data_IF_575425343699
#
_entry.id   IF_575425343699
#
_cell.length_a   1.000
_cell.length_b   1.000
_cell.length_c   1.000
_cell.angle_alpha   90.00
_cell.angle_beta   90.00
_cell.angle_gamma   90.00
#
_symmetry.space_group_name_H-M   'P 1'
#
loop_
_entity.id
_entity.type
_entity.pdbx_description
1 polymer ?
#
# COMPACT_ATOMS: atom_id res chain seq x y z
N UNK A 1 4.93 23.38 -13.08
CA UNK A 1 5.19 21.25 -11.87
C UNK A 1 5.18 21.88 -11.06
N UNK A 2 4.32 21.31 -10.19
CA UNK A 2 4.29 20.98 -9.09
C UNK A 2 4.74 19.56 -8.79
N UNK A 3 6.11 19.36 -8.42
CA UNK A 3 6.65 18.44 -8.07
C UNK A 3 5.90 17.32 -7.23
N UNK A 4 5.00 15.88 -7.59
CA UNK A 4 4.82 15.05 -6.71
C UNK A 4 5.26 14.79 -5.31
N UNK A 5 4.64 14.10 -4.87
CA UNK A 5 5.92 14.00 -3.35
C UNK A 5 6.65 13.12 -3.62
N UNK A 6 7.92 13.21 -2.94
CA UNK A 6 8.76 12.27 -3.17
C UNK A 6 8.66 10.54 -2.47
N UNK A 7 8.79 9.82 -3.31
CA UNK A 7 8.49 8.27 -2.84
C UNK A 7 8.69 8.35 -1.38
N UNK A 8 8.16 7.90 -0.39
CA UNK A 8 8.03 7.58 0.92
C UNK A 8 8.21 5.82 1.29
N UNK A 9 9.75 5.12 1.66
CA UNK A 9 8.97 3.81 2.37
C UNK A 9 9.29 4.03 3.48
N UNK A 10 8.72 3.26 3.54
CA UNK A 10 8.25 2.13 5.14
C UNK A 10 9.84 1.83 5.81
N UNK A 11 9.96 2.03 6.81
CA UNK A 11 11.35 1.71 7.54
C UNK A 11 11.08 -0.05 7.60
N UNK A 12 10.10 -0.82 8.18
CA UNK A 12 9.62 -1.84 8.04
C UNK A 12 8.27 -2.13 8.07
N UNK A 13 8.15 -3.70 7.51
CA UNK A 13 6.78 -3.64 7.15
C UNK A 13 5.88 -4.39 8.13
N UNK A 14 4.57 -4.07 8.16
CA UNK A 14 3.88 -4.31 8.97
C UNK A 14 3.47 -5.59 10.29
N UNK A 15 3.97 -6.70 9.29
CA UNK A 15 4.17 -7.92 9.96
C UNK A 15 2.85 -8.48 10.70
N UNK A 16 1.42 -8.25 9.98
CA UNK A 16 0.07 -8.64 10.41
C UNK A 16 -0.22 -9.61 9.76
N UNK A 17 0.07 -10.37 8.99
CA UNK A 17 -0.05 -11.57 7.94
C UNK A 17 -1.20 -12.11 8.38
N UNK A 18 -1.12 -12.11 9.96
CA UNK A 18 -2.59 -13.12 10.60
C UNK A 18 -4.31 -12.04 10.53
N UNK A 19 -3.76 -10.71 10.40
CA UNK A 19 -5.01 -9.81 9.89
C UNK A 19 -5.26 -9.53 8.66
N UNK A 20 -4.86 -10.60 7.73
CA UNK A 20 -5.67 -10.54 6.09
C UNK A 20 -6.68 -11.10 6.15
N UNK A 21 -6.99 -11.73 6.60
CA UNK A 21 -7.85 -13.00 7.18
C UNK A 21 -9.00 -12.10 7.10
N UNK A 22 -8.96 -10.85 8.35
CA UNK A 22 -9.80 -10.94 9.16
C UNK A 22 -10.58 -9.57 8.73
N UNK A 23 -10.16 -8.70 7.57
CA UNK A 23 -10.98 -7.87 6.68
C UNK A 23 -11.23 -8.29 5.89
N UNK A 24 -12.66 -8.77 5.96
CA UNK A 24 -13.82 -9.25 5.19
C UNK A 24 -14.60 -8.71 4.67
N UNK A 25 -15.45 -7.78 5.61
CA UNK A 25 -16.80 -6.68 5.36
C UNK A 25 -16.24 -5.37 5.77
N UNK A 26 -16.93 -4.56 5.84
CA UNK A 26 -16.79 -3.09 5.98
C UNK A 26 -17.10 -3.08 7.65
N UNK A 27 -17.77 -3.66 8.04
CA UNK A 27 -17.60 -3.72 9.49
C UNK A 27 -16.34 -4.39 9.86
N UNK A 28 -15.31 -4.88 9.42
CA UNK A 28 -14.08 -4.99 9.92
C UNK A 28 -13.06 -3.77 9.79
N UNK A 29 -13.56 -3.03 9.58
CA UNK A 29 -12.90 -1.85 8.76
C UNK A 29 -12.07 -1.36 10.00
N UNK A 30 -11.18 -1.11 10.27
CA UNK A 30 -11.15 0.16 11.75
C UNK A 30 -11.58 0.97 11.40
N UNK A 31 -12.00 1.57 12.61
CA UNK A 31 -12.91 3.19 12.92
C UNK A 31 -11.91 4.10 11.65
N UNK A 32 -11.03 4.89 12.09
CA UNK A 32 -9.94 5.32 11.64
C UNK A 32 -10.33 5.46 9.89
N UNK A 33 -10.66 3.98 9.26
CA UNK A 33 -10.94 4.24 7.98
C UNK A 33 -12.07 4.27 7.29
N UNK A 34 -13.14 4.04 8.67
CA UNK A 34 -14.60 4.31 8.55
C UNK A 34 -15.34 5.48 8.61
N UNK A 35 -14.20 6.60 9.14
CA UNK A 35 -14.89 7.67 9.47
C UNK A 35 -13.75 8.74 8.47
N UNK A 36 -13.13 7.61 7.51
CA UNK A 36 -11.95 8.17 6.31
C UNK A 36 -13.46 9.11 5.45
N UNK A 37 -13.25 10.34 5.03
CA UNK A 37 -13.95 11.02 4.03
C UNK A 37 -14.47 10.21 2.85
N UNK A 38 -16.17 9.96 2.47
CA UNK A 38 -16.03 9.23 1.25
C UNK A 38 -15.44 7.36 1.50
N UNK A 39 -15.46 6.85 2.07
CA UNK A 39 -14.43 5.85 2.52
C UNK A 39 -15.45 4.50 1.95
N UNK A 40 -16.83 4.02 1.90
CA UNK A 40 -17.20 3.68 1.18
C UNK A 40 -17.45 3.36 -0.47
N UNK A 41 -17.41 5.16 -0.75
CA UNK A 41 -17.30 5.21 -2.46
C UNK A 41 -15.97 4.77 -2.93
N UNK A 42 -14.92 4.48 -1.92
CA UNK A 42 -13.40 3.98 -2.21
C UNK A 42 -13.61 2.06 -2.90
N UNK A 43 -14.47 1.74 -1.78
CA UNK A 43 -15.00 0.62 -2.00
C UNK A 43 -16.04 -0.02 -3.00
N UNK A 44 -16.33 1.03 -4.04
CA UNK A 44 -16.99 0.34 -4.70
C UNK A 44 -15.63 0.54 -6.32
N UNK A 45 -15.34 -0.36 -6.73
CA UNK A 45 -14.55 -0.56 -7.88
C UNK A 45 -15.84 -1.35 -9.43
N UNK A 46 -15.19 -0.38 -9.92
CA UNK A 46 -15.89 -0.70 -11.32
C UNK A 46 -15.73 -1.95 -11.82
N UNK A 47 -14.42 -2.37 -12.33
CA UNK A 47 -13.91 -3.36 -12.12
C UNK A 47 -14.33 -4.61 -12.15
N UNK A 48 -15.13 -4.73 -10.49
CA UNK A 48 -15.15 -5.87 -9.86
C UNK A 48 -16.92 -5.40 -9.80
N UNK A 49 -17.49 -4.81 -10.60
CA UNK A 49 -19.20 -4.88 -10.58
C UNK A 49 -20.14 -3.62 -9.42
N UNK A 50 -18.90 -3.41 -8.54
CA UNK A 50 -19.39 -1.85 -8.05
C UNK A 50 -19.56 -2.67 -6.36
N UNK A 51 -19.03 -3.89 -6.33
CA UNK A 51 -19.13 -4.70 -5.08
C UNK A 51 -17.96 -4.76 -4.20
N UNK A 52 -18.13 -4.23 -3.13
CA UNK A 52 -16.75 -4.38 -1.71
C UNK A 52 -16.57 -5.60 -1.23
N UNK A 53 -15.81 -6.42 -2.32
CA UNK A 53 -14.89 -7.87 -1.43
C UNK A 53 -14.00 -7.33 -0.24
N UNK A 54 -13.30 -8.25 0.12
CA UNK A 54 -12.31 -8.42 0.73
C UNK A 54 -11.00 -7.50 0.42
N UNK A 55 -10.65 -8.07 -0.72
CA UNK A 55 -9.86 -7.47 -1.56
C UNK A 55 -9.57 -5.75 -1.82
N UNK A 56 -10.99 -5.58 -2.32
CA UNK A 56 -11.36 -3.54 -2.75
C UNK A 56 -11.50 -3.30 -1.54
N UNK A 57 -11.48 -3.72 -0.46
CA UNK A 57 -11.56 -3.16 0.94
C UNK A 57 -10.60 -2.40 1.47
N UNK A 58 -9.17 -3.55 1.28
CA UNK A 58 -7.81 -3.26 2.12
C UNK A 58 -7.27 -2.52 0.87
N UNK A 59 -7.34 -2.70 -0.17
CA UNK A 59 -7.25 -1.47 -1.01
C UNK A 59 -7.35 -0.01 -0.50
N UNK A 60 -8.85 -0.14 -0.41
CA UNK A 60 -9.43 1.28 -0.04
C UNK A 60 -8.62 1.55 1.08
N UNK A 61 -8.19 0.58 2.38
CA UNK A 61 -7.72 1.19 3.63
C UNK A 61 -6.33 1.66 3.13
N UNK A 62 -5.49 0.89 2.47
CA UNK A 62 -4.22 1.52 1.63
C UNK A 62 -4.37 2.81 0.98
N UNK A 63 -5.40 3.12 0.08
CA UNK A 63 -5.45 4.43 -0.28
C UNK A 63 -5.41 5.59 0.86
N UNK A 64 -6.75 5.07 1.99
CA UNK A 64 -6.71 6.21 2.99
C UNK A 64 -5.75 6.37 3.75
N UNK A 65 -5.10 5.28 3.65
CA UNK A 65 -3.88 5.78 4.50
C UNK A 65 -2.61 6.13 4.11
N UNK A 66 -2.34 6.39 2.61
CA UNK A 66 -1.73 7.04 2.20
C UNK A 66 -1.94 8.34 2.19
N UNK A 67 -3.31 8.68 1.82
CA UNK A 67 -3.69 9.94 2.35
C UNK A 67 -3.20 10.68 3.57
N UNK A 68 -3.79 9.82 4.33
CA UNK A 68 -3.80 10.25 6.36
C UNK A 68 -2.40 10.25 6.41
N UNK A 69 -1.38 9.88 5.58
CA UNK A 69 0.08 9.82 6.11
C UNK A 69 0.88 10.85 5.52
N UNK A 70 0.05 11.73 3.88
CA UNK A 70 0.51 12.88 3.27
C UNK A 70 1.89 11.85 2.33
N UNK A 71 1.54 10.68 1.85
CA UNK A 71 2.12 9.85 0.99
C UNK A 71 1.51 9.89 -0.52
N UNK A 72 0.01 10.54 -0.56
CA UNK A 72 -0.57 10.46 -1.90
C UNK A 72 -1.19 12.37 -1.30
N UNK A 73 -1.74 12.56 -2.23
CA UNK A 73 -2.34 13.56 -2.02
C UNK A 73 -3.89 13.76 -1.67
N UNK A 74 -4.89 14.37 -1.06
CA UNK A 74 -5.60 13.79 -0.66
C UNK A 74 -6.62 14.96 -1.42
N UNK A 75 -8.11 14.80 -1.56
CA UNK A 75 -8.91 13.27 -1.30
C UNK A 75 -8.49 12.21 -2.61
N UNK A 76 -8.39 11.13 -2.54
CA UNK A 76 -8.24 9.74 -2.92
C UNK A 76 -9.55 9.13 -3.66
N UNK A 77 -9.96 9.34 -5.33
CA UNK A 77 -10.94 8.68 -5.87
C UNK A 77 -10.86 7.44 -6.51
N UNK A 78 -11.77 6.96 -6.51
CA UNK A 78 -11.42 6.18 -7.83
C UNK A 78 -11.62 6.36 -9.01
N UNK A 79 -11.49 6.01 -10.08
CA UNK A 79 -11.67 5.59 -11.30
C UNK A 79 -13.08 5.56 -11.58
N UNK A 80 -13.22 5.55 -12.66
CA UNK A 80 -14.85 5.12 -13.90
C UNK A 80 -14.61 4.10 -14.19
N UNK A 81 -13.28 3.34 -14.64
CA UNK A 81 -12.84 2.12 -15.79
C UNK A 81 -11.70 1.40 -15.27
N UNK A 82 -11.55 0.66 -15.25
CA UNK A 82 -11.19 -0.50 -14.99
C UNK A 82 -9.41 -1.43 -14.60
N UNK A 83 -8.69 0.08 -15.22
CA UNK A 83 -7.38 -0.09 -15.65
C UNK A 83 -5.71 0.23 -14.10
N UNK A 84 -6.57 0.88 -13.19
CA UNK A 84 -5.66 1.56 -12.40
C UNK A 84 -6.82 1.46 -10.82
N UNK A 85 -6.27 1.56 -9.65
CA UNK A 85 -6.99 1.32 -8.65
C UNK A 85 -7.62 2.59 -7.79
N UNK A 86 -6.92 3.68 -8.23
CA UNK A 86 -7.61 5.12 -7.48
C UNK A 86 -6.15 6.44 -8.43
N UNK A 87 -7.13 7.69 -7.99
CA UNK A 87 -6.56 8.27 -8.53
C UNK A 87 -6.37 9.95 -7.07
N UNK A 88 -5.30 10.05 -6.97
CA UNK A 88 -5.19 11.42 -5.59
C UNK A 88 -5.48 12.33 -6.15
N UNK A 89 -5.67 13.57 -5.30
CA UNK A 89 -5.87 14.75 -5.27
C UNK A 89 -5.89 15.68 -6.37
N UNK A 90 -4.77 15.35 -6.91
CA UNK A 90 -4.28 16.14 -7.94
C UNK A 90 -4.32 15.49 -9.53
N UNK A 91 -5.20 14.24 -9.40
CA UNK A 91 -5.62 13.37 -10.86
C UNK A 91 -4.50 12.58 -11.10
N UNK A 92 -3.18 12.24 -9.93
CA UNK A 92 -2.11 11.58 -10.77
C UNK A 92 -3.07 10.01 -10.59
N UNK A 93 -2.75 9.25 -11.36
CA UNK A 93 -3.00 7.30 -11.27
C UNK A 93 -2.35 7.09 -10.65
N UNK A 94 -3.03 5.97 -9.66
CA UNK A 94 -1.88 5.05 -8.89
C UNK A 94 -2.68 3.68 -8.55
N UNK A 95 -1.75 2.69 -8.08
CA UNK A 95 -3.03 1.60 -8.26
C UNK A 95 -2.23 0.80 -7.30
N UNK A 96 -2.65 0.17 -6.48
CA UNK A 96 -2.13 -0.79 -5.06
C UNK A 96 -1.80 -1.89 -5.42
N UNK A 97 -0.34 -2.43 -4.68
CA UNK A 97 -0.05 -3.79 -4.61
C UNK A 97 -0.09 -4.22 -3.20
N UNK A 98 -0.23 -5.69 -2.76
CA UNK A 98 -0.50 -5.94 -1.25
C UNK A 98 -0.10 -7.21 -1.52
N UNK A 99 1.23 -7.34 -1.49
CA UNK A 99 1.96 -8.73 -1.25
C UNK A 99 1.67 -9.39 0.10
N UNK A 100 1.56 -10.58 0.34
CA UNK A 100 1.39 -11.06 1.82
C UNK A 100 2.16 -12.57 1.54
N UNK A 101 2.95 -12.23 3.17
CA UNK A 101 3.42 -13.03 3.41
C UNK A 101 2.99 -14.19 4.16
N UNK A 102 3.77 -15.68 3.94
CA UNK A 102 3.00 -16.30 4.36
C UNK A 102 2.65 -17.02 6.14
N UNK A 103 1.95 -17.58 6.48
CA UNK A 103 1.85 -17.52 8.35
C UNK A 103 2.78 -18.78 8.47
N UNK A 104 3.25 -18.72 9.71
CA UNK A 104 4.24 -19.67 9.79
C UNK A 104 3.18 -21.11 9.67
N UNK A 105 1.90 -21.40 9.78
CA UNK A 105 1.37 -22.61 9.18
C UNK A 105 1.14 -23.09 8.17
N UNK A 106 1.58 -22.11 6.87
CA UNK A 106 0.86 -21.98 5.50
C UNK A 106 2.06 -22.87 4.76
N UNK A 107 1.89 -23.65 4.11
CA UNK A 107 2.17 -24.49 3.00
C UNK A 107 3.28 -23.97 1.87
N UNK A 108 3.27 -22.74 1.92
CA UNK A 108 3.67 -21.85 0.51
C UNK A 108 4.46 -20.92 1.14
N UNK A 109 5.42 -20.58 0.31
CA UNK A 109 6.85 -19.61 0.36
C UNK A 109 6.49 -18.38 -0.59
N UNK A 110 6.92 -16.56 -0.03
CA UNK A 110 7.02 -15.98 -0.31
C UNK A 110 7.65 -15.92 -1.66
N UNK A 111 6.91 -15.29 -2.82
CA UNK A 111 7.30 -15.48 -3.84
C UNK A 111 7.59 -14.13 -4.25
N UNK A 112 8.77 -13.62 -3.95
CA UNK A 112 9.68 -12.10 -4.54
C UNK A 112 9.56 -11.79 -6.02
N UNK A 113 10.15 -12.84 -6.62
CA UNK A 113 10.36 -12.70 -8.42
C UNK A 113 8.64 -12.18 -8.97
N UNK A 114 8.03 -13.42 -8.41
CA UNK A 114 6.16 -12.87 -8.62
C UNK A 114 6.04 -11.55 -8.24
N UNK A 115 6.06 -11.40 -7.48
CA UNK A 115 5.39 -9.80 -6.17
C UNK A 115 6.34 -8.88 -7.35
N UNK A 116 7.21 -8.85 -7.50
CA UNK A 116 8.42 -7.93 -8.35
C UNK A 116 7.78 -7.59 -9.56
N UNK A 117 7.52 -8.97 -10.27
CA UNK A 117 6.52 -8.35 -11.82
C UNK A 117 5.48 -7.96 -11.83
N UNK A 118 4.75 -8.28 -10.60
CA UNK A 118 3.27 -7.55 -11.01
C UNK A 118 3.56 -6.10 -10.67
N UNK A 119 4.39 -5.32 -9.66
CA UNK A 119 4.40 -4.33 -9.80
C UNK A 119 5.05 -3.36 -10.68
N UNK A 120 6.37 -3.87 -11.25
CA UNK A 120 6.67 -3.76 -12.70
C UNK A 120 5.92 -3.34 -13.51
N UNK A 121 5.29 -4.88 -14.12
CA UNK A 121 4.11 -4.73 -15.35
C UNK A 121 3.06 -3.27 -15.22
N UNK A 122 2.96 -2.72 -13.67
CA UNK A 122 2.37 -1.63 -13.39
C UNK A 122 2.61 -0.36 -13.36
N UNK A 123 3.96 -0.58 -13.02
CA UNK A 123 5.24 0.73 -13.33
C UNK A 123 5.31 1.40 -14.74
N UNK A 124 5.62 0.20 -15.63
CA UNK A 124 5.12 -0.06 -17.07
C UNK A 124 3.78 0.76 -17.96
N UNK A 125 2.60 1.26 -17.10
CA UNK A 125 1.94 1.55 -17.87
C UNK A 125 1.99 2.95 -17.47
N UNK A 126 1.23 3.76 -18.64
CA UNK A 126 0.66 5.28 -18.38
C UNK A 126 -0.67 5.22 -18.45
N UNK A 127 -1.79 6.35 -17.74
CA UNK A 127 -2.68 6.07 -17.65
C UNK A 127 -3.37 7.70 -17.47
N UNK A 128 -4.45 8.48 -18.13
CA UNK A 128 -4.71 9.80 -18.17
C UNK A 128 -4.39 10.29 -16.94
N UNK A 129 -4.36 11.44 -16.01
CA UNK A 129 -4.80 12.20 -15.25
C UNK A 129 -6.07 12.56 -15.44
N UNK A 130 -6.70 12.47 -14.12
CA UNK A 130 -8.04 12.89 -14.04
C UNK A 130 -8.00 14.19 -14.46
N UNK A 131 -7.67 15.27 -13.98
CA UNK A 131 -7.90 16.56 -14.26
C UNK A 131 -7.49 16.83 -15.57
N UNK A 132 -5.85 16.51 -16.00
CA UNK A 132 -5.30 17.82 -17.07
C UNK A 132 -5.67 16.11 -18.46
N UNK A 133 -6.22 15.34 -18.41
CA UNK A 133 -5.93 14.32 -19.24
C UNK A 133 -4.88 13.91 -20.27
N UNK A 134 -4.01 14.28 -19.32
CA UNK A 134 -2.39 14.18 -20.03
C UNK A 134 -2.06 12.73 -19.26
N UNK A 135 -1.37 11.66 -20.47
CA UNK A 135 -0.96 10.26 -20.17
C UNK A 135 0.32 10.66 -19.35
N UNK A 136 0.34 9.94 -18.33
CA UNK A 136 1.62 10.10 -17.34
C UNK A 136 1.32 8.49 -16.15
N UNK A 137 2.96 7.91 -16.18
CA UNK A 137 3.03 6.73 -15.79
C UNK A 137 2.38 6.36 -14.27
N UNK A 138 1.85 5.29 -14.16
CA UNK A 138 0.94 4.73 -13.22
C UNK A 138 1.99 4.79 -11.67
N UNK A 139 1.77 5.04 -10.74
CA UNK A 139 2.22 5.18 -9.81
C UNK A 139 1.85 4.40 -8.71
N UNK A 140 2.49 2.76 -8.06
CA UNK A 140 2.64 2.29 -7.24
C UNK A 140 2.30 2.37 -5.37
N UNK A 141 1.37 2.06 -5.42
CA UNK A 141 1.18 2.21 -3.44
C UNK A 141 1.35 0.81 -3.25
N UNK A 142 2.44 0.46 -2.39
CA UNK A 142 2.74 -0.94 -2.00
C UNK A 142 2.26 -0.76 -0.35
N UNK A 143 1.16 -1.65 -0.40
CA UNK A 143 0.88 -1.78 1.16
C UNK A 143 1.60 -3.27 1.44
N UNK A 144 2.49 -2.45 2.64
CA UNK A 144 3.38 -3.73 2.99
C UNK A 144 2.77 -4.33 4.57
N UNK A 145 1.73 -3.85 5.07
CA UNK A 145 1.09 -4.29 6.40
C UNK A 145 1.36 -6.07 6.54
N UNK A 146 0.93 -6.62 5.51
CA UNK A 146 0.85 -8.42 5.88
C UNK A 146 2.26 -8.76 5.23
N UNK A 147 3.32 -8.14 5.38
CA UNK A 147 4.40 -8.30 4.76
C UNK A 147 5.14 -8.90 6.49
N UNK A 148 6.01 -9.93 6.15
CA UNK A 148 7.72 -9.68 6.83
C UNK A 148 8.45 -8.64 6.67
N UNK A 149 9.29 -8.39 7.50
CA UNK A 149 10.51 -7.26 7.02
C UNK A 149 11.26 -8.24 6.09
N UNK A 150 11.38 -9.45 6.29
CA UNK A 150 12.19 -10.62 5.86
C UNK A 150 11.54 -10.49 4.25
N UNK A 151 10.49 -10.81 4.08
CA UNK A 151 9.23 -10.74 2.83
C UNK A 151 9.75 -9.55 1.96
N UNK A 152 9.90 -8.19 2.57
CA UNK A 152 10.09 -6.93 2.21
C UNK A 152 10.90 -6.56 1.53
N UNK A 153 12.20 -7.60 2.60
CA UNK A 153 13.71 -7.07 1.97
C UNK A 153 13.56 -7.74 0.46
N UNK A 154 13.47 -8.97 0.99
CA UNK A 154 13.97 -9.78 -0.47
C UNK A 154 13.03 -9.47 -1.49
N UNK A 155 11.93 -8.64 -1.84
CA UNK A 155 10.72 -8.06 -2.89
C UNK A 155 11.78 -6.57 -3.17
N UNK A 156 12.48 -6.11 -2.13
CA UNK A 156 12.92 -4.79 -2.73
C UNK A 156 14.37 -5.16 -3.15
N UNK A 157 14.56 -6.62 -2.60
CA UNK A 157 15.90 -6.48 -3.37
C UNK A 157 15.97 -7.33 -5.08
N UNK A 158 14.70 -7.99 -5.49
CA UNK A 158 14.22 -8.37 -6.73
C UNK A 158 13.72 -7.34 -7.43
N UNK A 159 13.16 -6.61 -6.60
CA UNK A 159 13.05 -4.72 -7.86
C UNK A 159 14.30 -4.41 -7.95
N UNK A 160 15.08 -3.83 -7.56
CA UNK A 160 16.66 -3.08 -7.57
C UNK A 160 17.01 -4.31 -8.58
N UNK A 161 17.27 -5.51 -8.64
CA UNK A 161 17.90 -6.33 -9.12
C UNK A 161 17.02 -6.05 -10.53
N UNK A 162 15.80 -6.20 -10.89
CA UNK A 162 15.53 -6.12 -12.22
C UNK A 162 15.45 -5.05 -12.77
N UNK A 163 15.39 -3.53 -11.69
CA UNK A 163 15.93 -2.36 -12.56
C UNK A 163 16.98 -2.32 -12.49
N UNK A 164 17.78 -2.72 -12.70
CA UNK A 164 19.59 -2.44 -12.43
C UNK A 164 19.44 -1.36 -13.78
N UNK A 165 18.97 -1.38 -15.00
CA UNK A 165 19.49 -0.41 -15.86
C UNK A 165 18.62 0.66 -15.81
N UNK A 166 17.87 1.33 -14.70
CA UNK A 166 16.59 2.42 -14.79
C UNK A 166 15.98 2.25 -13.42
N UNK A 167 17.16 2.21 -12.66
CA UNK A 167 16.20 2.33 -10.85
C UNK A 167 15.37 3.63 -10.78
N UNK A 168 15.21 4.96 -11.81
CA UNK A 168 14.42 5.58 -11.33
C UNK A 168 13.32 5.44 -11.67
N UNK A 169 12.92 4.27 -11.83
CA UNK A 169 11.28 3.34 -12.02
C UNK A 169 10.69 3.56 -10.72
N UNK A 170 11.53 3.04 -10.01
CA UNK A 170 11.23 2.84 -8.30
C UNK A 170 10.81 4.02 -7.36
N UNK A 171 11.33 5.01 -8.24
CA UNK A 171 10.38 6.70 -7.36
C UNK A 171 9.01 6.89 -7.50
N UNK A 172 8.56 5.85 -8.67
CA UNK A 172 7.19 6.06 -8.61
C UNK A 172 6.73 4.70 -7.72
N UNK A 173 7.21 4.41 -6.54
CA UNK A 173 7.04 3.73 -5.64
C UNK A 173 6.63 3.95 -4.13
N UNK A 174 5.36 3.98 -3.78
CA UNK A 174 5.07 4.75 -2.39
C UNK A 174 4.84 3.47 -1.22
N UNK A 175 5.04 3.07 0.22
CA UNK A 175 5.01 2.59 0.83
C UNK A 175 4.16 2.65 1.80
N UNK A 176 2.96 2.12 2.18
CA UNK A 176 2.15 2.18 3.51
C UNK A 176 1.95 1.02 4.25
N UNK A 177 2.18 1.22 5.36
CA UNK A 177 1.70 0.13 6.70
C UNK A 177 0.44 0.83 7.28
N UNK A 178 -0.89 -0.32 6.92
CA UNK A 178 -2.48 0.66 7.81
C UNK A 178 -2.60 0.06 8.86
N UNK A 179 -2.83 1.38 9.48
CA UNK A 179 -3.17 1.39 11.06
C UNK A 179 -4.63 -0.05 11.35
N UNK A 180 -4.08 -1.17 11.30
CA UNK A 180 -5.36 -2.48 11.65
C UNK A 180 -6.16 -1.94 13.68
N UNK A 181 -5.43 -1.01 14.29
CA UNK A 181 -5.99 -0.58 15.19
C UNK A 181 -5.13 -1.32 16.68
N UNK A 182 -4.63 -2.16 16.20
CA UNK A 182 -4.05 -3.42 17.07
C UNK A 182 -2.98 -2.37 17.67
N UNK A 183 -3.05 -2.74 18.90
CA UNK A 183 -2.02 -1.96 19.52
C UNK A 183 -0.69 -2.66 19.93
N UNK A 184 0.27 -2.19 18.98
CA UNK A 184 1.46 -2.90 18.88
C UNK A 184 2.64 -3.06 20.27
N UNK A 185 2.29 -4.39 20.30
CA UNK A 185 3.22 -4.24 21.81
C UNK A 185 4.61 -3.94 21.76
N UNK A 186 5.16 -3.06 22.47
CA UNK A 186 6.74 -1.91 22.35
C UNK A 186 7.44 -2.88 21.83
N UNK A 187 8.64 -2.49 20.85
CA UNK A 187 9.27 -3.31 20.81
C UNK A 187 10.31 -4.10 22.10
N UNK A 188 10.56 -4.74 22.93
CA UNK A 188 10.70 -4.98 24.18
C UNK A 188 12.20 -4.89 23.99
N UNK A 189 12.82 -4.90 23.28
CA UNK A 189 14.32 -4.14 23.05
C UNK A 189 14.21 -2.76 23.26
N UNK A 190 13.71 -2.03 22.40
CA UNK A 190 13.11 -0.63 22.72
C UNK A 190 12.60 0.01 24.12
N UNK A 191 11.65 -0.72 24.50
CA UNK A 191 11.24 -0.77 25.87
C UNK A 191 12.43 -0.79 26.76
N UNK A 192 13.39 -1.88 26.37
CA UNK A 192 14.20 -2.00 27.43
C UNK A 192 15.53 -0.35 27.66
N UNK A 193 15.86 -0.02 26.22
CA UNK A 193 16.60 0.87 26.18
C UNK A 193 16.49 2.52 27.21
N UNK A 194 14.88 2.59 26.59
CA UNK A 194 14.12 3.59 26.93
C UNK A 194 13.66 3.32 28.61
N UNK A 195 13.78 2.50 29.22
CA UNK A 195 13.86 2.23 30.51
C UNK A 195 15.04 2.45 31.16
N UNK A 196 15.64 1.87 30.22
CA UNK A 196 17.77 2.28 31.24
C UNK A 196 18.18 3.64 31.16
N UNK A 197 17.87 4.37 29.80
CA UNK A 197 17.69 5.77 30.20
C UNK A 197 17.04 6.56 30.91
N UNK A 198 15.77 6.17 31.61
CA UNK A 198 15.18 7.20 31.96
C UNK A 198 15.53 6.72 34.21
N UNK A 199 16.77 5.68 34.30
CA UNK A 199 16.65 4.99 35.30
C UNK A 199 18.79 5.90 35.83
N UNK A 200 18.38 7.30 34.89
CA UNK A 200 19.99 7.90 35.16
C UNK A 200 19.54 9.29 35.43
#
# INVERSE_FOLDING_TARGET
>A
MQDSPRPSRVENAGGMQDFQSKIRTLENVPARYRNYPDFDALTIDPAHGGHPTPKIIREAMAAAEADLSGKVTGPVTRPAEGYIDFYDGDGHPFDIKTPLSPLKTDKWEFDAPRNAETVLRQLDKDYPNKQTGEKEPVRVLLDTTYMTSADRTALWHELNKRTKENRSILNNISEVNVDLGVKTRPNPVLAKILSAARGR
#
